data_IF_611592807239
#
_entry.id   IF_611592807239
#
_cell.length_a   1.000
_cell.length_b   1.000
_cell.length_c   1.000
_cell.angle_alpha   90.00
_cell.angle_beta   90.00
_cell.angle_gamma   90.00
#
_symmetry.space_group_name_H-M   'P 1'
#
loop_
_entity.id
_entity.type
_entity.pdbx_description
1 polymer ?
#
# COMPACT_ATOMS: atom_id res chain seq x y z
N UNK A 1 -10.73 -19.30 -35.59
CA UNK A 1 -10.76 -19.00 -34.23
C UNK A 1 -10.84 -17.02 -34.26
N UNK A 2 -11.60 -17.14 -33.39
CA UNK A 2 -12.63 -16.00 -33.07
C UNK A 2 -12.23 -15.21 -31.88
N UNK A 3 -11.41 -14.22 -31.36
CA UNK A 3 -11.18 -13.41 -30.47
C UNK A 3 -12.09 -13.45 -29.65
N UNK A 4 -12.64 -14.22 -28.36
CA UNK A 4 -13.60 -14.27 -27.67
C UNK A 4 -13.29 -12.93 -26.63
N UNK A 5 -13.50 -11.91 -26.02
CA UNK A 5 -12.89 -10.76 -25.22
C UNK A 5 -13.34 -11.11 -23.81
N UNK A 6 -12.15 -11.76 -23.02
CA UNK A 6 -12.50 -11.36 -21.89
C UNK A 6 -12.50 -9.94 -20.97
N UNK A 7 -13.87 -9.98 -20.15
CA UNK A 7 -14.87 -8.94 -19.90
C UNK A 7 -13.51 -7.57 -18.69
N UNK A 8 -12.55 -8.65 -17.84
CA UNK A 8 -11.86 -7.96 -17.44
C UNK A 8 -10.70 -6.83 -18.11
N UNK A 9 -10.20 -7.50 -19.25
CA UNK A 9 -9.60 -6.94 -20.12
C UNK A 9 -9.96 -6.06 -20.96
N UNK A 10 -11.08 -5.96 -21.25
CA UNK A 10 -11.87 -4.93 -21.78
C UNK A 10 -12.37 -3.28 -20.93
N UNK A 11 -12.53 -4.24 -19.41
CA UNK A 11 -13.11 -2.84 -18.71
C UNK A 11 -11.48 -2.58 -18.03
N UNK A 12 -11.04 -3.19 -18.31
CA UNK A 12 -9.65 -2.55 -17.80
C UNK A 12 -9.07 -1.69 -18.86
N UNK A 13 -8.75 -2.09 -19.88
CA UNK A 13 -8.36 -1.01 -21.15
C UNK A 13 -9.34 0.11 -21.37
N UNK A 14 -10.63 0.01 -20.94
CA UNK A 14 -11.40 1.13 -21.08
C UNK A 14 -11.08 2.19 -19.82
N UNK A 15 -11.34 1.39 -18.67
CA UNK A 15 -10.64 2.12 -17.50
C UNK A 15 -9.04 3.07 -17.74
N UNK A 16 -8.10 2.57 -18.12
CA UNK A 16 -6.77 2.88 -18.89
C UNK A 16 -6.84 3.88 -19.52
N UNK A 17 -7.70 3.90 -20.51
CA UNK A 17 -8.07 4.94 -21.52
C UNK A 17 -8.61 5.84 -20.58
N UNK A 18 -9.50 6.05 -19.71
CA UNK A 18 -10.26 7.41 -19.16
C UNK A 18 -9.24 7.95 -18.28
N UNK A 19 -7.94 7.53 -17.56
CA UNK A 19 -7.60 7.60 -16.04
C UNK A 19 -6.34 8.19 -16.62
N UNK A 20 -5.89 8.94 -17.95
CA UNK A 20 -4.64 8.88 -18.58
C UNK A 20 -3.65 10.22 -17.52
N UNK A 21 -4.33 10.84 -17.00
CA UNK A 21 -3.65 12.14 -16.18
C UNK A 21 -3.85 11.87 -14.81
N UNK A 22 -4.17 10.77 -14.37
CA UNK A 22 -4.38 10.02 -12.85
C UNK A 22 -5.61 10.53 -12.09
N UNK A 23 -6.70 10.98 -13.00
CA UNK A 23 -7.96 11.15 -12.48
C UNK A 23 -9.14 10.93 -13.78
N UNK A 24 -10.00 11.00 -13.66
CA UNK A 24 -11.47 10.30 -14.03
C UNK A 24 -12.17 11.04 -14.21
N UNK A 25 -12.98 11.74 -14.86
CA UNK A 25 -14.01 13.03 -15.36
C UNK A 25 -15.54 11.97 -14.44
N UNK A 26 -16.41 12.76 -14.47
CA UNK A 26 -17.51 13.03 -14.17
C UNK A 26 -18.64 11.75 -15.25
N UNK A 27 -18.31 12.60 -16.67
CA UNK A 27 -18.58 11.94 -17.30
C UNK A 27 -18.12 10.25 -17.92
N UNK A 28 -16.58 10.38 -18.00
CA UNK A 28 -16.10 9.08 -17.93
C UNK A 28 -16.61 8.35 -16.81
N UNK A 29 -16.77 8.26 -15.99
CA UNK A 29 -17.71 7.50 -14.85
C UNK A 29 -18.66 7.06 -15.16
N UNK A 30 -19.57 8.23 -15.75
CA UNK A 30 -21.00 7.94 -16.40
C UNK A 30 -21.01 6.73 -17.20
N UNK A 31 -20.15 7.05 -18.10
CA UNK A 31 -19.57 6.11 -19.56
C UNK A 31 -19.38 4.62 -18.99
N UNK A 32 -18.35 4.55 -18.15
CA UNK A 32 -17.76 3.30 -17.80
C UNK A 32 -18.85 2.34 -16.70
N UNK A 33 -20.00 3.44 -15.91
CA UNK A 33 -20.83 2.45 -15.18
C UNK A 33 -21.76 1.90 -16.38
N UNK A 34 -22.70 2.90 -17.10
CA UNK A 34 -23.42 2.48 -18.32
C UNK A 34 -23.27 1.68 -18.93
N UNK A 35 -21.94 1.87 -19.55
CA UNK A 35 -21.13 0.71 -20.48
C UNK A 35 -21.21 -0.62 -20.33
N UNK A 36 -20.66 -0.73 -18.14
CA UNK A 36 -20.62 -1.85 -17.76
C UNK A 36 -22.17 -2.58 -17.25
N UNK A 37 -22.66 -1.83 -17.16
CA UNK A 37 -24.27 -2.11 -16.92
C UNK A 37 -25.14 -2.64 -18.31
N UNK A 38 -25.02 -2.31 -19.57
CA UNK A 38 -25.12 -2.90 -20.60
C UNK A 38 -24.35 -4.16 -21.23
N UNK A 39 -23.14 -4.34 -20.58
CA UNK A 39 -21.95 -6.12 -20.55
C UNK A 39 -22.50 -6.63 -19.66
N UNK A 40 -23.11 -6.30 -18.46
CA UNK A 40 -23.72 -6.94 -17.31
C UNK A 40 -24.78 -7.30 -17.70
N UNK A 41 -25.74 -6.68 -18.84
CA UNK A 41 -27.03 -7.52 -18.94
C UNK A 41 -27.09 -7.75 -20.88
N UNK A 42 -25.95 -8.31 -21.12
CA UNK A 42 -25.85 -9.23 -22.07
C UNK A 42 -25.07 -10.46 -22.31
N UNK A 43 -25.99 -11.34 -22.91
CA UNK A 43 -25.54 -13.34 -22.56
C UNK A 43 -24.54 -13.79 -23.49
N UNK A 44 -23.62 -14.62 -22.85
CA UNK A 44 -22.84 -15.27 -23.71
C UNK A 44 -21.46 -14.42 -24.00
N UNK A 45 -20.41 -14.85 -25.34
CA UNK A 45 -19.11 -14.51 -25.50
C UNK A 45 -19.31 -13.22 -26.10
N UNK A 46 -18.12 -12.09 -26.06
CA UNK A 46 -18.38 -11.09 -26.54
C UNK A 46 -17.17 -11.19 -27.94
N UNK A 47 -18.21 -10.97 -28.89
CA UNK A 47 -17.40 -10.93 -30.52
C UNK A 47 -17.08 -9.28 -30.00
N UNK A 48 -15.88 -8.46 -31.24
CA UNK A 48 -14.95 -7.50 -31.27
C UNK A 48 -16.24 -6.18 -31.52
N UNK A 49 -17.41 -6.69 -32.48
CA UNK A 49 -18.32 -5.94 -33.08
C UNK A 49 -19.19 -5.93 -31.82
N UNK A 50 -19.50 -6.89 -30.85
CA UNK A 50 -20.62 -6.73 -29.90
C UNK A 50 -19.95 -5.34 -29.09
N UNK A 51 -18.94 -5.52 -28.91
CA UNK A 51 -18.14 -4.72 -27.56
C UNK A 51 -18.35 -2.86 -28.53
N UNK A 52 -18.27 -3.18 -29.77
CA UNK A 52 -18.07 -1.92 -30.35
C UNK A 52 -19.47 -1.21 -30.23
N UNK A 53 -20.70 -2.36 -30.57
CA UNK A 53 -21.97 -1.92 -30.81
C UNK A 53 -22.82 -1.34 -29.45
N UNK A 54 -22.29 -2.31 -28.30
CA UNK A 54 -22.26 -1.44 -26.58
C UNK A 54 -21.57 -0.11 -26.36
N UNK A 55 -20.31 0.15 -26.87
CA UNK A 55 -20.13 1.49 -27.04
C UNK A 55 -20.78 1.97 -27.62
N UNK A 56 -21.29 1.80 -28.52
CA UNK A 56 -22.33 3.20 -29.25
C UNK A 56 -23.20 3.23 -28.99
N UNK A 57 -23.77 2.28 -28.26
CA UNK A 57 -25.79 2.59 -27.64
C UNK A 57 -24.99 2.67 -26.40
N UNK A 58 -24.21 3.22 -25.75
CA UNK A 58 -23.91 3.85 -24.59
C UNK A 58 -23.28 5.22 -24.71
N UNK A 59 -22.77 5.93 -25.75
CA UNK A 59 -22.47 6.79 -26.72
C UNK A 59 -23.85 7.57 -27.01
N UNK A 60 -24.76 6.75 -27.41
CA UNK A 60 -26.28 6.91 -27.78
C UNK A 60 -27.42 7.53 -26.68
N UNK A 61 -26.97 6.82 -25.30
CA UNK A 61 -27.91 6.87 -24.33
C UNK A 61 -26.93 8.42 -23.50
N UNK A 62 -25.75 8.80 -23.74
CA UNK A 62 -25.16 9.66 -23.21
C UNK A 62 -24.86 11.13 -24.29
N UNK A 63 -25.72 11.26 -25.21
CA UNK A 63 -26.07 12.05 -26.23
C UNK A 63 -25.11 13.58 -25.87
N UNK A 64 -23.95 13.77 -26.34
CA UNK A 64 -22.65 14.96 -26.19
C UNK A 64 -21.87 15.23 -24.64
N UNK A 65 -21.92 13.95 -23.93
CA UNK A 65 -21.48 13.94 -22.80
C UNK A 65 -19.82 13.64 -22.84
N UNK A 66 -19.56 12.88 -24.13
CA UNK A 66 -18.16 12.22 -24.72
C UNK A 66 -18.13 12.20 -25.98
N UNK A 67 -16.56 13.09 -26.40
CA UNK A 67 -16.69 13.63 -27.66
C UNK A 67 -16.25 12.77 -28.56
N UNK A 68 -16.19 12.90 -29.79
CA UNK A 68 -16.16 11.75 -31.08
C UNK A 68 -14.40 11.62 -30.66
N UNK A 69 -13.45 12.14 -30.60
CA UNK A 69 -12.01 12.50 -29.91
C UNK A 69 -11.85 11.36 -28.83
N UNK A 70 -12.78 11.79 -28.02
CA UNK A 70 -12.61 10.80 -26.65
C UNK A 70 -13.02 9.05 -27.22
N UNK A 71 -14.65 9.37 -27.56
CA UNK A 71 -14.97 8.49 -27.94
C UNK A 71 -14.12 6.73 -28.54
N UNK A 72 -13.74 7.71 -29.82
CA UNK A 72 -12.74 6.99 -30.40
C UNK A 72 -11.51 6.46 -29.42
N UNK A 73 -10.66 6.89 -29.12
CA UNK A 73 -9.66 6.78 -28.20
C UNK A 73 -10.10 5.62 -27.20
N UNK A 74 -11.20 6.00 -26.22
CA UNK A 74 -11.69 4.47 -25.80
C UNK A 74 -12.13 3.11 -26.92
N UNK A 75 -12.72 2.97 -27.90
CA UNK A 75 -12.80 2.34 -29.00
C UNK A 75 -11.88 1.86 -29.12
N UNK A 76 -10.21 2.48 -29.28
CA UNK A 76 -9.39 2.31 -29.96
C UNK A 76 -8.73 1.26 -28.95
N UNK A 77 -8.65 2.03 -27.41
CA UNK A 77 -8.17 1.30 -26.43
C UNK A 77 -8.65 -0.16 -26.04
N UNK A 78 -9.38 0.01 -26.31
CA UNK A 78 -10.75 -1.60 -25.96
C UNK A 78 -10.29 -2.49 -26.99
N UNK A 79 -10.17 -1.92 -28.42
CA UNK A 79 -9.97 -2.90 -29.40
C UNK A 79 -8.97 -3.24 -29.59
N UNK A 80 -7.62 -2.52 -29.39
CA UNK A 80 -5.93 -2.69 -29.27
C UNK A 80 -5.86 -3.67 -28.60
N UNK A 81 -6.44 -4.82 -27.61
CA UNK A 81 -5.88 -5.68 -26.84
C UNK A 81 -6.46 -6.33 -27.41
N UNK A 82 -6.92 -6.33 -28.79
CA UNK A 82 -7.60 -7.68 -29.68
C UNK A 82 -6.85 -7.70 -30.74
N UNK A 83 -5.83 -8.75 -30.86
CA UNK A 83 -4.51 -8.77 -31.43
C UNK A 83 -4.46 -7.68 -32.69
N UNK A 84 -3.42 -7.19 -32.70
CA UNK A 84 -3.25 -5.94 -34.32
C UNK A 84 -3.39 -6.68 -35.42
N UNK A 85 -3.21 -7.94 -35.66
CA UNK A 85 -3.26 -8.90 -36.87
C UNK A 85 -4.76 -9.28 -36.92
N UNK A 86 -5.71 -9.80 -36.17
CA UNK A 86 -7.37 -9.92 -36.66
C UNK A 86 -7.76 -8.31 -36.53
N UNK A 87 -7.32 -7.31 -35.98
CA UNK A 87 -8.18 -5.97 -36.79
C UNK A 87 -7.26 -5.54 -38.03
N UNK A 88 -6.38 -5.73 -38.64
CA UNK A 88 -6.07 -5.88 -39.30
C UNK A 88 -6.52 -6.89 -40.87
N UNK A 89 -6.66 -7.69 -40.12
CA UNK A 89 -7.45 -9.10 -41.25
C UNK A 89 -8.86 -8.52 -41.38
N UNK A 90 -9.51 -7.90 -40.40
CA UNK A 90 -11.01 -7.41 -40.74
C UNK A 90 -11.23 -6.44 -41.38
N UNK A 91 -9.96 -5.12 -41.22
CA UNK A 91 -10.07 -3.93 -42.03
C UNK A 91 -9.55 -4.54 -43.51
N UNK A 92 -8.68 -5.46 -43.29
CA UNK A 92 -8.07 -5.64 -45.32
C UNK A 92 -9.50 -6.81 -45.49
N UNK A 93 -10.58 -7.20 -45.05
CA UNK A 93 -11.38 -7.86 -45.40
C UNK A 93 -12.62 -6.50 -46.04
N UNK A 94 -12.64 -5.98 -45.41
CA UNK A 94 -13.81 -5.08 -45.34
C UNK A 94 -13.14 -4.25 -46.52
N UNK A 95 -12.03 -3.63 -46.79
CA UNK A 95 -11.36 -3.17 -48.28
C UNK A 95 -11.01 -3.94 -48.97
N UNK A 96 -11.53 -5.33 -49.40
CA UNK A 96 -11.16 -6.37 -49.93
C UNK A 96 -12.66 -6.69 -50.87
N UNK A 97 -13.65 -6.63 -49.42
CA UNK A 97 -15.02 -6.94 -50.34
C UNK A 97 -16.06 -5.80 -50.81
N UNK A 98 -15.65 -4.20 -50.30
CA UNK A 98 -15.96 -3.01 -51.05
C UNK A 98 -15.12 -3.16 -52.42
N UNK A 99 -13.86 -3.24 -52.47
CA UNK A 99 -13.39 -3.24 -53.52
C UNK A 99 -14.14 -4.79 -54.87
N UNK A 100 -14.39 -5.62 -54.32
CA UNK A 100 -15.04 -6.82 -54.96
C UNK A 100 -16.52 -6.57 -55.23
N UNK A 101 -17.48 -5.66 -54.90
CA UNK A 101 -18.71 -5.21 -54.81
C UNK A 101 -17.94 -3.79 -55.50
N UNK A 102 -17.08 -2.97 -55.77
CA UNK A 102 -17.08 -2.03 -56.88
C UNK A 102 -16.37 -3.00 -58.12
N UNK A 103 -15.57 -3.66 -58.06
CA UNK A 103 -15.65 -4.82 -59.39
C UNK A 103 -16.63 -5.54 -59.81
N UNK A 104 -17.31 -5.88 -59.22
CA UNK A 104 -18.70 -6.86 -59.38
C UNK A 104 -19.46 -5.82 -60.50
N UNK A 105 -19.52 -4.07 -59.77
CA UNK A 105 -20.76 -3.55 -60.47
C UNK A 105 -19.78 -2.59 -61.72
N UNK A 106 -18.38 -2.85 -61.96
CA UNK A 106 -17.76 -2.34 -63.36
C UNK A 106 -17.75 -3.80 -64.27
N UNK A 107 -18.07 -4.63 -63.76
CA UNK A 107 -18.04 -6.28 -64.80
C UNK A 107 -19.32 -6.43 -65.31
N UNK A 108 -20.32 -5.82 -64.51
CA UNK A 108 -21.88 -5.84 -64.69
C UNK A 108 -22.08 -4.92 -65.72
N UNK A 109 -21.37 -3.51 -65.40
CA UNK A 109 -21.64 -2.51 -66.38
C UNK A 109 -21.02 -2.79 -67.83
N UNK A 110 -20.00 -2.73 -68.05
CA UNK A 110 -19.14 -3.69 -69.27
C UNK A 110 -20.08 -4.79 -69.67
N UNK A 111 -20.86 -5.67 -69.02
CA UNK A 111 -21.49 -6.62 -69.63
C UNK A 111 -22.90 -6.07 -70.18
N UNK A 112 -23.11 -5.25 -69.82
CA UNK A 112 -24.40 -4.08 -70.28
C UNK A 112 -24.02 -3.48 -71.59
N UNK A 113 -23.18 -2.89 -71.24
CA UNK A 113 -22.52 -2.03 -72.53
C UNK A 113 -22.50 -3.02 -73.86
N UNK A 114 -21.72 -4.22 -73.50
CA UNK A 114 -21.79 -5.03 -74.63
C UNK A 114 -22.89 -6.08 -74.95
N UNK A 115 -23.63 -5.83 -74.02
CA UNK A 115 -25.36 -6.80 -74.42
C UNK A 115 -25.48 -5.62 -75.62
N UNK A 116 -25.55 -4.13 -75.33
CA UNK A 116 -26.26 -3.19 -75.44
C UNK A 116 -25.51 -2.64 -76.98
N UNK A 117 -24.45 -3.12 -77.44
CA UNK A 117 -23.80 -3.03 -78.59
C UNK A 117 -23.98 -4.48 -79.62
N UNK A 118 -23.91 -5.63 -79.17
CA UNK A 118 -24.65 -6.70 -79.92
C UNK A 118 -25.72 -6.47 -80.57
N UNK A 119 -26.68 -5.52 -79.87
CA UNK A 119 -28.10 -5.64 -79.93
C UNK A 119 -28.35 -4.10 -80.98
N UNK A 120 -27.46 -3.62 -80.84
CA UNK A 120 -27.32 -2.46 -82.28
C UNK A 120 -26.85 -3.07 -83.05
N UNK A 121 -25.68 -3.83 -83.29
CA UNK A 121 -24.99 -4.94 -84.16
C UNK A 121 -26.30 -5.78 -84.96
N UNK A 122 -27.15 -6.33 -84.54
CA UNK A 122 -27.80 -7.41 -84.98
C UNK A 122 -29.17 -6.20 -85.68
N UNK A 123 -29.91 -5.61 -85.06
CA UNK A 123 -30.64 -4.62 -85.65
C UNK A 123 -29.82 -3.67 -86.76
N UNK A 124 -28.80 -3.26 -87.09
CA UNK A 124 -28.10 -3.10 -88.49
C UNK A 124 -27.48 -4.10 -89.16
N UNK A 125 -27.75 -5.56 -88.83
CA UNK A 125 -27.33 -6.50 -89.79
C UNK A 125 -28.51 -6.68 -90.03
N UNK A 126 -29.81 -7.07 -89.46
CA UNK A 126 -31.31 -7.33 -90.08
C UNK A 126 -31.43 -5.97 -90.99
N UNK A 127 -31.57 -4.72 -90.95
CA UNK A 127 -31.72 -3.66 -92.06
C UNK A 127 -30.86 -3.95 -93.10
N UNK A 128 -29.74 -4.03 -92.96
CA UNK A 128 -29.34 -4.81 -94.13
C UNK A 128 -29.12 -5.99 -95.17
N UNK A 129 -29.60 -7.15 -94.36
CA UNK A 129 -30.55 -8.66 -95.27
C UNK A 129 -31.77 -8.37 -95.49
N UNK A 130 -32.78 -6.99 -94.69
CA UNK A 130 -34.06 -6.74 -95.41
C UNK A 130 -33.67 -6.18 -96.66
N UNK A 131 -32.90 -4.96 -96.84
CA UNK A 131 -32.88 -4.36 -98.08
C UNK A 131 -31.72 -5.11 -99.31
N UNK A 132 -31.37 -6.50 -98.78
CA UNK A 132 -30.73 -6.96 -99.51
C UNK A 132 -31.89 -8.44 -100.74
N UNK A 133 -32.95 -8.68 -99.43
CA UNK A 133 -33.95 -9.47 -99.75
C UNK A 133 -34.92 -8.91 -100.94
N UNK A 134 -34.78 -7.82 -101.81
CA UNK A 134 -35.91 -6.96 -102.27
C UNK A 134 -35.49 -7.46 -103.96
N UNK A 135 -33.90 -8.44 -104.49
CA UNK A 135 -33.67 -8.49 -105.51
C UNK A 135 -33.95 -9.77 -105.86
N UNK A 136 -34.75 -10.84 -106.72
CA UNK A 136 -35.44 -11.38 -107.49
C UNK A 136 -34.85 -11.60 -108.70
N UNK A 137 -34.45 -12.67 -109.67
CA UNK A 137 -35.43 -13.83 -109.53
C UNK A 137 -34.73 -15.27 -110.22
N UNK A 138 -35.55 -15.93 -110.29
CA UNK A 138 -35.35 -17.42 -111.18
C UNK A 138 -34.84 -17.44 -112.89
N UNK A 139 -34.59 -18.26 -113.81
CA UNK A 139 -35.42 -19.87 -113.60
C UNK A 139 -34.17 -20.68 -113.86
N UNK A 140 -34.19 -21.55 -114.53
CA UNK A 140 -35.34 -22.78 -115.55
C UNK A 140 -35.15 -24.65 -115.20
N UNK A 141 -35.52 -25.31 -115.62
CA UNK A 141 -35.61 -26.81 -115.46
C UNK A 141 -35.81 -27.65 -117.07
N UNK A 142 -36.03 -28.82 -117.62
CA UNK A 142 -36.49 -29.51 -118.69
C UNK A 142 -36.38 -31.06 -118.11
N UNK A 143 -37.27 -32.14 -118.88
CA UNK A 143 -38.37 -31.86 -119.45
C UNK A 143 -39.62 -32.54 -118.74
N UNK A 144 -40.96 -31.96 -119.59
CA UNK A 144 -41.95 -32.59 -118.63
C UNK A 144 -42.95 -33.91 -119.47
N UNK A 145 -43.24 -34.70 -118.57
CA UNK A 145 -43.97 -35.95 -119.24
C UNK A 145 -45.96 -35.29 -119.57
N UNK A 146 -46.79 -36.00 -119.24
CA UNK A 146 -47.94 -35.49 -119.79
C UNK A 146 -48.49 -34.45 -118.30
N UNK A 147 -49.15 -33.45 -118.19
CA UNK A 147 -49.18 -32.18 -117.55
C UNK A 147 -50.08 -33.21 -115.97
N UNK A 148 -51.15 -34.13 -116.07
CA UNK A 148 -52.27 -34.56 -115.44
C UNK A 148 -51.19 -35.82 -114.47
N UNK A 149 -50.84 -36.70 -115.06
CA UNK A 149 -50.41 -37.34 -114.91
C UNK A 149 -48.43 -36.87 -113.93
N UNK A 150 -48.10 -36.08 -114.79
CA UNK A 150 -46.89 -35.22 -113.68
C UNK A 150 -47.07 -34.52 -112.16
N UNK A 151 -48.89 -34.01 -112.48
CA UNK A 151 -49.17 -33.22 -111.30
C UNK A 151 -49.49 -34.63 -110.33
N UNK A 152 -50.24 -36.13 -110.75
CA UNK A 152 -50.66 -36.67 -109.89
C UNK A 152 -49.17 -37.37 -109.45
N UNK A 153 -48.20 -37.84 -110.16
CA UNK A 153 -46.96 -38.24 -109.47
C UNK A 153 -46.25 -37.76 -108.28
N UNK A 154 -45.94 -36.18 -108.98
CA UNK A 154 -45.23 -35.31 -108.07
C UNK A 154 -46.07 -35.56 -106.90
N UNK A 155 -47.24 -35.62 -107.17
CA UNK A 155 -48.22 -35.02 -105.80
C UNK A 155 -47.94 -36.36 -104.80
N UNK A 156 -48.45 -37.76 -105.34
CA UNK A 156 -47.74 -38.65 -104.52
C UNK A 156 -46.40 -38.77 -103.60
N UNK A 157 -45.72 -38.37 -104.88
CA UNK A 157 -44.56 -38.62 -104.55
C UNK A 157 -43.92 -37.41 -103.47
N UNK A 158 -44.60 -36.45 -103.57
CA UNK A 158 -44.42 -35.33 -102.64
C UNK A 158 -45.32 -35.40 -101.00
N UNK A 159 -46.31 -36.46 -101.27
CA UNK A 159 -47.08 -36.59 -99.86
C UNK A 159 -46.25 -37.81 -99.45
N UNK A 160 -45.59 -38.34 -100.17
CA UNK A 160 -44.29 -39.70 -99.69
C UNK A 160 -43.55 -39.00 -98.69
N UNK A 161 -42.76 -38.07 -99.50
CA UNK A 161 -41.50 -37.51 -99.18
C UNK A 161 -42.22 -36.24 -97.84
N UNK A 162 -43.02 -35.72 -97.61
CA UNK A 162 -43.71 -35.02 -96.60
C UNK A 162 -43.96 -36.03 -95.31
N UNK A 163 -44.74 -37.70 -95.73
CA UNK A 163 -44.79 -38.55 -94.50
C UNK A 163 -43.33 -39.17 -94.15
N UNK A 164 -42.40 -39.55 -94.88
CA UNK A 164 -40.98 -39.67 -94.67
C UNK A 164 -40.54 -39.13 -94.02
N UNK A 165 -40.37 -37.67 -94.49
CA UNK A 165 -39.99 -36.01 -93.60
C UNK A 165 -40.23 -36.03 -92.42
N UNK A 166 -41.74 -36.04 -92.08
CA UNK A 166 -42.41 -36.12 -90.74
C UNK A 166 -42.08 -37.37 -90.06
N UNK A 167 -42.09 -38.89 -90.53
CA UNK A 167 -41.84 -39.86 -89.62
C UNK A 167 -40.02 -39.48 -89.12
N UNK A 168 -39.48 -38.89 -89.88
CA UNK A 168 -38.05 -38.68 -89.36
C UNK A 168 -37.32 -37.36 -88.70
N UNK A 169 -38.83 -36.51 -89.04
CA UNK A 169 -38.48 -36.05 -87.48
C UNK A 169 -39.22 -36.24 -86.51
N UNK A 170 -40.38 -36.69 -86.46
CA UNK A 170 -40.93 -37.56 -84.81
C UNK A 170 -39.80 -38.39 -84.45
N UNK A 171 -39.50 -39.32 -85.13
CA UNK A 171 -38.07 -39.97 -84.48
C UNK A 171 -36.97 -39.01 -84.18
N UNK A 172 -36.23 -38.20 -84.64
CA UNK A 172 -35.63 -36.79 -84.57
C UNK A 172 -36.15 -36.39 -82.63
N UNK A 173 -37.01 -36.16 -82.60
CA UNK A 173 -37.96 -35.42 -81.50
C UNK A 173 -37.75 -36.24 -80.46
N UNK A 174 -38.27 -37.61 -80.44
CA UNK A 174 -38.04 -38.49 -79.14
C UNK A 174 -37.00 -38.92 -79.02
N UNK A 175 -36.15 -39.09 -80.23
CA UNK A 175 -34.33 -38.80 -79.64
C UNK A 175 -33.92 -38.07 -79.04
N UNK A 176 -34.33 -36.87 -79.10
CA UNK A 176 -34.05 -35.68 -78.52
C UNK A 176 -34.46 -35.38 -76.96
N UNK A 177 -35.80 -35.84 -77.14
CA UNK A 177 -36.84 -35.84 -75.71
C UNK A 177 -36.10 -37.12 -74.96
N UNK A 178 -35.76 -38.12 -75.05
CA UNK A 178 -34.96 -39.10 -74.09
C UNK A 178 -33.91 -38.21 -73.88
N UNK A 179 -33.02 -38.23 -74.74
CA UNK A 179 -31.62 -37.85 -74.57
C UNK A 179 -31.48 -36.70 -73.49
N UNK A 180 -32.81 -35.65 -73.58
CA UNK A 180 -32.69 -34.50 -72.52
C UNK A 180 -33.12 -35.10 -71.36
N UNK A 181 -33.67 -36.46 -71.11
CA UNK A 181 -34.12 -36.58 -69.77
C UNK A 181 -32.98 -37.77 -69.25
N UNK A 182 -32.20 -38.16 -69.88
CA UNK A 182 -31.14 -38.81 -69.77
C UNK A 182 -30.37 -37.41 -69.05
N UNK A 183 -29.77 -36.65 -69.79
CA UNK A 183 -29.18 -35.06 -69.15
C UNK A 183 -29.84 -34.64 -68.03
N UNK A 184 -31.31 -34.74 -67.49
CA UNK A 184 -31.75 -34.04 -66.57
C UNK A 184 -31.56 -35.26 -65.43
N UNK A 185 -31.43 -36.57 -65.58
CA UNK A 185 -31.43 -37.31 -64.75
C UNK A 185 -29.96 -37.71 -63.84
N UNK A 186 -28.91 -37.60 -65.01
CA UNK A 186 -27.42 -37.37 -64.63
C UNK A 186 -27.13 -36.18 -63.98
N UNK A 187 -27.60 -34.65 -64.51
CA UNK A 187 -27.98 -33.39 -63.56
C UNK A 187 -28.20 -33.98 -62.30
N UNK A 188 -29.09 -34.42 -61.98
CA UNK A 188 -30.29 -34.53 -60.71
C UNK A 188 -29.45 -35.08 -59.78
N UNK A 189 -28.40 -36.39 -60.35
CA UNK A 189 -28.01 -37.79 -59.55
C UNK A 189 -26.79 -36.99 -58.64
N UNK A 190 -26.19 -35.72 -60.26
CA UNK A 190 -25.05 -34.92 -59.69
C UNK A 190 -25.32 -34.04 -58.62
N UNK A 191 -26.32 -33.25 -58.61
CA UNK A 191 -26.60 -32.61 -57.40
C UNK A 191 -26.97 -32.98 -56.28
N UNK A 192 -27.51 -34.21 -56.59
CA UNK A 192 -28.08 -34.79 -55.30
C UNK A 192 -26.54 -35.53 -54.44
N UNK A 193 -25.50 -36.16 -55.30
CA UNK A 193 -24.09 -36.40 -55.08
C UNK A 193 -23.29 -35.51 -54.46
N UNK A 194 -23.73 -33.63 -54.92
CA UNK A 194 -22.75 -32.33 -54.60
C UNK A 194 -23.51 -32.67 -53.18
N UNK A 195 -24.92 -32.45 -52.68
CA UNK A 195 -25.81 -32.25 -51.91
C UNK A 195 -25.62 -32.69 -50.57
N UNK A 196 -25.50 -34.08 -51.04
CA UNK A 196 -24.88 -35.29 -49.77
C UNK A 196 -23.39 -34.74 -49.49
N UNK A 197 -22.23 -34.32 -50.30
CA UNK A 197 -20.90 -33.92 -49.73
C UNK A 197 -21.17 -33.17 -49.05
N UNK A 198 -21.67 -31.29 -49.50
CA UNK A 198 -21.46 -30.98 -48.85
C UNK A 198 -21.94 -30.86 -47.43
N UNK A 199 -23.38 -31.86 -46.76
CA UNK A 199 -24.03 -32.01 -45.59
C UNK A 199 -22.65 -33.11 -45.14
N UNK A 200 -22.32 -34.03 -46.08
CA UNK A 200 -21.43 -34.95 -44.95
C UNK A 200 -20.14 -34.05 -44.35
N UNK A 201 -19.72 -32.88 -45.23
CA UNK A 201 -18.59 -31.80 -44.78
C UNK A 201 -19.02 -30.84 -43.40
N UNK A 202 -20.22 -30.28 -43.28
CA UNK A 202 -20.68 -29.39 -42.29
C UNK A 202 -21.37 -30.54 -41.22
N UNK A 203 -21.39 -32.02 -41.25
CA UNK A 203 -21.28 -33.11 -40.33
C UNK A 203 -20.26 -33.04 -40.03
N UNK A 204 -18.87 -33.47 -40.06
CA UNK A 204 -17.70 -33.40 -40.29
C UNK A 204 -17.09 -32.22 -39.20
N UNK A 205 -17.28 -31.16 -39.88
CA UNK A 205 -17.26 -29.74 -39.52
C UNK A 205 -17.88 -29.61 -37.78
N UNK A 206 -19.53 -29.59 -37.50
CA UNK A 206 -19.99 -29.58 -36.46
C UNK A 206 -19.46 -30.60 -35.63
N UNK A 207 -18.88 -31.69 -35.58
CA UNK A 207 -18.44 -32.58 -35.09
C UNK A 207 -17.05 -32.54 -34.59
N UNK A 208 -16.17 -32.15 -35.15
CA UNK A 208 -15.01 -31.58 -35.00
C UNK A 208 -14.84 -30.15 -34.18
N UNK A 209 -15.88 -29.25 -34.43
CA UNK A 209 -16.25 -28.06 -33.23
C UNK A 209 -16.57 -28.64 -32.12
N UNK A 210 -17.61 -29.54 -32.03
CA UNK A 210 -17.92 -29.82 -30.52
C UNK A 210 -17.19 -30.39 -30.00
N UNK A 211 -16.07 -31.25 -30.74
CA UNK A 211 -15.41 -31.84 -30.15
C UNK A 211 -14.11 -31.14 -29.26
N UNK A 212 -13.78 -29.58 -30.11
CA UNK A 212 -13.33 -28.77 -29.34
C UNK A 212 -13.56 -27.95 -28.61
N UNK A 213 -15.01 -27.80 -28.25
CA UNK A 213 -15.65 -27.07 -27.52
C UNK A 213 -15.64 -27.68 -26.01
N UNK A 214 -15.73 -29.39 -25.75
CA UNK A 214 -15.62 -30.19 -24.99
C UNK A 214 -14.17 -30.26 -24.84
N UNK A 215 -13.29 -30.43 -25.00
CA UNK A 215 -11.74 -30.20 -24.61
C UNK A 215 -11.48 -29.05 -24.11
N UNK A 216 -12.10 -27.74 -24.86
CA UNK A 216 -11.73 -26.61 -24.20
C UNK A 216 -12.10 -26.37 -22.91
N UNK A 217 -13.61 -26.73 -22.38
CA UNK A 217 -14.67 -26.49 -21.33
C UNK A 217 -13.69 -27.64 -20.45
N UNK A 218 -13.37 -29.11 -21.11
CA UNK A 218 -12.37 -29.60 -20.10
C UNK A 218 -11.28 -29.25 -19.74
N UNK A 219 -10.34 -29.09 -19.97
CA UNK A 219 -9.11 -28.07 -19.94
C UNK A 219 -9.47 -26.65 -19.29
N UNK A 220 -10.15 -26.00 -19.35
CA UNK A 220 -10.82 -24.86 -18.05
C UNK A 220 -11.18 -25.31 -16.78
N UNK A 221 -11.84 -26.25 -16.73
CA UNK A 221 -12.45 -27.32 -15.32
C UNK A 221 -11.18 -27.90 -14.99
N UNK A 222 -10.09 -28.31 -15.62
CA UNK A 222 -8.69 -28.94 -14.74
C UNK A 222 -8.04 -28.16 -14.12
N UNK A 223 -7.84 -26.81 -14.87
CA UNK A 223 -7.17 -25.30 -14.22
C UNK A 223 -7.90 -24.61 -13.65
N UNK A 224 -9.36 -24.43 -13.30
CA UNK A 224 -10.15 -24.43 -12.13
C UNK A 224 -9.83 -25.46 -11.02
N UNK A 225 -9.63 -26.32 -11.87
CA UNK A 225 -9.59 -27.19 -10.08
C UNK A 225 -8.35 -27.29 -9.49
N UNK A 226 -7.17 -27.15 -10.48
CA UNK A 226 -6.03 -27.20 -10.01
C UNK A 226 -5.74 -25.87 -9.18
N UNK A 227 -6.16 -24.94 -9.98
CA UNK A 227 -6.07 -23.04 -9.06
C UNK A 227 -6.95 -23.34 -7.89
N UNK A 228 -8.33 -24.34 -7.43
CA UNK A 228 -9.10 -23.88 -6.18
C UNK A 228 -8.16 -24.94 -5.63
N UNK A 229 -7.54 -26.60 -5.84
CA UNK A 229 -6.82 -26.53 -4.66
C UNK A 229 -5.34 -26.05 -4.61
N UNK A 230 -4.46 -25.46 -4.88
CA UNK A 230 -3.85 -24.33 -4.91
C UNK A 230 -3.78 -22.87 -3.90
N UNK A 231 -5.32 -22.66 -4.08
CA UNK A 231 -5.62 -21.70 -3.51
C UNK A 231 -6.24 -22.42 -1.59
N UNK A 232 -6.50 -23.86 -1.48
CA UNK A 232 -6.76 -24.12 -0.51
C UNK A 232 -5.43 -24.31 -0.29
N UNK A 233 -4.35 -24.83 -0.46
CA UNK A 233 -3.05 -25.21 -0.18
C UNK A 233 -2.56 -23.91 0.32
N UNK A 234 -2.66 -22.40 0.07
CA UNK A 234 -1.66 -21.50 0.49
C UNK A 234 -3.01 -20.36 1.35
N UNK A 235 -4.45 -21.09 1.58
CA UNK A 235 -4.97 -20.65 2.75
C UNK A 235 -4.81 -21.23 3.69
N UNK A 236 -4.68 -22.57 3.61
CA UNK A 236 -3.92 -23.53 5.01
C UNK A 236 -2.42 -22.89 5.26
N UNK A 237 -1.86 -22.94 4.39
CA UNK A 237 -0.16 -22.32 4.97
C UNK A 237 -0.66 -21.10 5.24
N UNK A 238 -0.94 -20.27 5.45
CA UNK A 238 -0.96 -18.90 6.13
C UNK A 238 -1.64 -19.27 7.17
N UNK A 239 -2.64 -19.95 7.53
CA UNK A 239 -3.48 -19.85 8.47
C UNK A 239 -1.97 -21.29 9.93
N UNK A 240 -1.85 -21.55 9.00
CA UNK A 240 -0.50 -22.38 9.75
C UNK A 240 0.64 -21.18 10.36
N UNK A 241 0.96 -20.36 9.66
CA UNK A 241 1.92 -19.66 9.44
C UNK A 241 1.47 -18.26 10.71
N UNK A 242 0.49 -17.79 10.38
CA UNK A 242 -0.78 -17.17 11.10
C UNK A 242 -0.51 -17.66 12.88
N UNK A 243 -1.19 -18.38 12.90
CA UNK A 243 -1.26 -19.76 14.07
C UNK A 243 0.23 -19.75 14.77
N UNK A 244 1.13 -19.77 14.84
CA UNK A 244 2.56 -20.30 14.64
C UNK A 244 3.02 -18.52 15.13
N UNK A 245 2.94 -17.41 14.52
CA UNK A 245 3.28 -16.48 14.66
C UNK A 245 2.08 -15.68 16.22
N UNK A 246 1.33 -16.40 16.31
CA UNK A 246 0.53 -15.99 17.23
C UNK A 246 0.82 -16.79 18.67
N UNK A 247 1.75 -17.74 18.73
CA UNK A 247 1.81 -18.47 19.67
C UNK A 247 3.06 -17.84 19.98
N UNK A 248 3.92 -17.31 19.27
CA UNK A 248 5.26 -16.68 19.53
C UNK A 248 5.08 -15.78 19.87
N UNK A 249 3.93 -14.93 19.59
CA UNK A 249 3.45 -13.75 20.28
C UNK A 249 3.25 -13.97 21.91
N UNK A 250 2.36 -15.06 21.88
CA UNK A 250 1.81 -15.20 23.40
C UNK A 250 2.97 -15.88 24.14
N UNK A 251 4.29 -16.42 23.61
CA UNK A 251 5.07 -16.80 24.38
C UNK A 251 6.08 -15.52 24.94
N UNK A 252 6.72 -14.61 23.92
CA UNK A 252 7.07 -13.70 23.99
C UNK A 252 6.79 -12.50 24.77
N UNK A 253 5.36 -12.48 25.12
CA UNK A 253 4.81 -11.67 26.15
C UNK A 253 4.58 -12.24 27.52
N UNK A 254 4.17 -13.30 27.65
CA UNK A 254 4.68 -14.51 28.88
C UNK A 254 5.78 -14.01 29.10
N UNK A 255 6.68 -14.38 28.27
CA UNK A 255 8.16 -14.14 29.12
C UNK A 255 8.54 -12.49 29.30
N UNK A 256 8.26 -11.95 28.83
CA UNK A 256 7.92 -10.43 29.46
C UNK A 256 7.34 -10.06 30.30
N UNK A 257 6.13 -10.77 30.88
CA UNK A 257 5.19 -10.60 31.69
C UNK A 257 6.07 -10.87 33.31
N UNK A 258 6.50 -12.12 32.82
CA UNK A 258 7.34 -13.15 33.86
C UNK A 258 8.89 -12.53 34.37
N UNK A 259 9.39 -11.55 33.19
CA UNK A 259 10.74 -10.76 33.91
C UNK A 259 10.14 -9.42 34.20
N UNK A 260 9.25 -8.30 34.15
CA UNK A 260 8.51 -7.59 34.32
C UNK A 260 8.44 -8.13 35.97
N UNK A 261 8.16 -8.97 36.24
CA UNK A 261 7.34 -9.31 37.74
C UNK A 261 8.53 -9.93 38.69
N UNK A 262 8.97 -10.27 37.78
CA UNK A 262 10.90 -10.95 38.45
C UNK A 262 11.39 -9.62 39.03
N UNK A 263 11.65 -8.36 37.88
CA UNK A 263 12.16 -7.35 38.13
C UNK A 263 11.55 -6.33 39.10
N UNK A 264 9.99 -6.21 39.64
CA UNK A 264 9.06 -5.72 40.48
C UNK A 264 9.69 -6.54 41.91
N UNK A 265 9.49 -7.59 42.19
CA UNK A 265 10.06 -8.58 43.15
C UNK A 265 11.49 -8.20 43.65
N UNK A 266 12.40 -7.94 42.76
CA UNK A 266 13.64 -7.59 42.95
C UNK A 266 14.10 -6.47 43.56
N UNK A 267 12.97 -5.12 42.95
CA UNK A 267 12.94 -3.84 43.39
C UNK A 267 12.15 -3.98 44.65
N UNK A 268 10.85 -4.51 45.05
CA UNK A 268 10.67 -4.84 46.47
C UNK A 268 11.43 -5.57 47.61
N UNK A 269 12.70 -6.17 47.02
CA UNK A 269 13.04 -7.10 48.04
C UNK A 269 14.41 -5.84 48.17
N UNK A 270 14.88 -5.58 47.29
CA UNK A 270 16.24 -4.05 47.60
C UNK A 270 15.14 -2.47 48.46
N UNK A 271 13.58 -2.58 48.23
CA UNK A 271 13.44 -1.65 49.04
C UNK A 271 13.44 -1.84 50.49
N UNK A 272 13.10 -2.82 50.51
CA UNK A 272 13.22 -3.59 52.52
C UNK A 272 14.40 -4.32 53.25
N UNK A 273 15.80 -4.26 52.20
CA UNK A 273 16.57 -4.35 52.20
C UNK A 273 17.35 -2.99 52.64
N UNK A 274 17.17 -2.09 51.70
CA UNK A 274 17.24 -0.36 52.12
C UNK A 274 16.38 0.19 53.40
N UNK A 275 16.01 -0.19 53.56
CA UNK A 275 14.40 0.24 54.73
C UNK A 275 15.09 -0.28 56.38
N UNK A 276 15.59 -1.58 56.00
CA UNK A 276 16.44 -2.63 57.31
C UNK A 276 17.92 -1.75 57.25
N UNK A 277 18.89 -1.59 56.26
CA UNK A 277 19.90 -0.58 56.56
C UNK A 277 19.55 0.67 57.59
N UNK A 278 18.90 1.85 56.87
CA UNK A 278 18.13 2.78 57.25
C UNK A 278 17.86 2.25 58.98
N UNK A 279 17.05 1.35 59.40
CA UNK A 279 16.69 1.49 60.64
C UNK A 279 17.90 1.18 61.51
N UNK A 280 18.84 0.38 61.04
CA UNK A 280 19.74 -0.08 61.71
C UNK A 280 20.69 0.89 61.47
N UNK A 281 21.36 1.80 60.74
CA UNK A 281 21.50 3.36 61.20
C UNK A 281 20.70 4.42 62.04
N UNK A 282 19.65 4.08 62.05
CA UNK A 282 19.29 5.33 63.08
C UNK A 282 19.21 4.26 64.41
N UNK A 283 18.95 3.40 64.50
CA UNK A 283 19.26 2.61 65.83
C UNK A 283 20.92 2.63 66.21
N UNK A 284 21.54 1.97 65.21
CA UNK A 284 23.44 2.87 66.33
C UNK A 284 23.05 4.35 66.14
N UNK A 285 22.96 5.22 65.53
CA UNK A 285 22.83 6.90 65.78
C UNK A 285 22.39 6.93 67.16
N UNK A 286 20.65 6.50 67.47
CA UNK A 286 19.82 6.76 69.13
C UNK A 286 20.99 5.95 69.94
N UNK A 287 21.66 5.31 69.63
CA UNK A 287 22.36 4.09 70.74
C UNK A 287 23.59 5.03 71.10
N UNK A 288 24.46 5.50 70.05
CA UNK A 288 25.67 6.56 69.85
C UNK A 288 25.34 7.89 70.82
N UNK A 289 23.86 8.66 70.75
CA UNK A 289 23.14 9.71 71.35
C UNK A 289 23.31 9.28 72.39
N UNK A 290 22.98 8.21 73.23
CA UNK A 290 22.39 7.49 74.57
C UNK A 290 24.04 7.72 75.33
N UNK A 291 24.80 6.85 74.61
CA UNK A 291 26.30 6.55 75.03
C UNK A 291 26.80 7.96 75.08
N UNK A 292 27.05 8.84 74.35
CA UNK A 292 27.68 10.47 74.54
C UNK A 292 26.72 11.40 75.80
N UNK A 293 25.68 11.06 75.75
CA UNK A 293 24.77 11.76 76.99
C UNK A 293 25.03 11.15 78.20
N UNK A 294 24.91 10.09 78.22
CA UNK A 294 25.83 9.22 79.52
C UNK A 294 26.64 9.61 79.80
N UNK A 295 27.82 9.45 79.03
CA UNK A 295 29.46 9.77 79.05
C UNK A 295 29.06 11.88 79.54
N UNK A 296 28.45 12.24 79.18
CA UNK A 296 28.52 14.04 79.40
C UNK A 296 27.31 14.06 80.41
N UNK A 297 26.40 13.19 81.45
CA UNK A 297 26.03 13.13 82.65
C UNK A 297 27.10 12.67 83.20
N UNK A 298 27.86 11.74 83.33
CA UNK A 298 28.77 11.15 84.22
C UNK A 298 29.83 12.50 84.33
N UNK A 299 30.34 13.06 83.69
CA UNK A 299 31.42 14.17 83.57
C UNK A 299 30.83 15.24 83.97
N UNK A 300 29.63 15.88 84.03
CA UNK A 300 28.78 16.78 85.52
C UNK A 300 28.28 16.35 86.71
N UNK A 301 28.73 14.65 86.61
CA UNK A 301 28.49 14.64 88.38
C UNK A 301 29.78 14.47 88.53
N UNK A 302 30.83 14.48 87.80
CA UNK A 302 32.36 14.00 88.61
C UNK A 302 32.59 15.88 88.26
N UNK A 303 32.38 16.37 87.72
CA UNK A 303 32.57 17.94 87.94
C UNK A 303 31.85 18.88 89.52
N UNK A 304 30.78 18.42 89.60
CA UNK A 304 29.99 18.98 90.65
C UNK A 304 30.59 17.97 92.04
N UNK A 305 31.35 16.73 91.77
CA UNK A 305 31.82 15.99 92.90
C UNK A 305 33.55 16.85 93.58
N UNK A 306 33.73 17.44 92.28
CA UNK A 306 34.89 18.07 92.60
C UNK A 306 34.53 19.67 93.05
N UNK A 307 33.95 20.26 92.27
CA UNK A 307 33.56 21.46 92.93
C UNK A 307 32.94 21.81 94.59
N UNK A 308 32.23 20.94 94.73
CA UNK A 308 31.60 20.35 96.50
C UNK A 308 32.98 20.14 97.20
N UNK A 309 34.03 19.13 96.95
CA UNK A 309 35.05 19.25 97.84
C UNK A 309 35.82 20.22 97.46
N UNK A 310 36.06 21.27 96.99
CA UNK A 310 36.60 22.27 96.61
C UNK A 310 35.88 23.55 97.61
N UNK A 311 34.68 23.38 97.55
CA UNK A 311 33.75 24.68 98.59
C UNK A 311 33.80 23.84 100.33
N UNK A 312 33.83 22.91 100.25
CA UNK A 312 34.03 22.16 101.51
C UNK A 312 35.85 22.50 101.94
N UNK A 313 36.80 22.38 100.59
CA UNK A 313 38.15 22.53 101.39
C UNK A 313 38.08 24.54 101.57
N UNK A 314 37.55 25.10 100.96
CA UNK A 314 37.10 26.58 101.35
C UNK A 314 36.73 26.71 101.97
N UNK A 315 35.73 26.06 103.35
CA UNK A 315 35.60 26.21 104.22
C UNK A 315 36.44 25.98 105.37
N UNK A 316 36.87 24.51 105.29
CA UNK A 316 37.78 24.51 106.10
C UNK A 316 39.04 25.50 106.52
N UNK A 317 39.51 25.83 105.06
CA UNK A 317 40.68 27.01 105.21
C UNK A 317 39.71 28.09 105.47
N UNK A 318 38.87 28.88 105.61
CA UNK A 318 37.80 29.76 105.69
C UNK A 318 37.45 29.70 107.80
N UNK A 319 37.63 28.55 108.13
CA UNK A 319 37.39 27.91 109.71
C UNK A 319 38.42 28.13 110.26
N UNK A 320 39.70 27.90 109.51
CA UNK A 320 40.77 27.86 110.03
C UNK A 320 41.58 29.06 110.24
N UNK A 321 41.16 30.51 109.03
CA UNK A 321 41.47 31.46 109.15
C UNK A 321 40.66 31.98 110.13
N UNK A 322 39.30 31.91 110.50
CA UNK A 322 38.41 32.04 112.15
C UNK A 322 39.36 31.63 113.47
N UNK A 323 39.03 30.61 113.20
CA UNK A 323 40.14 29.97 114.67
C UNK A 323 41.31 30.32 114.58
N UNK A 324 42.27 31.12 113.53
CA UNK A 324 43.88 31.82 113.56
C UNK A 324 43.53 32.96 113.95
N UNK A 325 42.55 33.84 113.67
CA UNK A 325 41.93 35.02 113.69
C UNK A 325 41.74 35.23 115.11
N UNK A 326 40.89 34.68 115.63
CA UNK A 326 39.98 34.20 117.18
C UNK A 326 41.19 33.95 118.30
N UNK A 327 42.15 33.18 117.87
CA UNK A 327 43.59 32.97 118.46
C UNK A 327 44.81 34.20 118.66
N UNK A 328 45.01 34.76 117.84
CA UNK A 328 45.36 35.98 117.74
C UNK A 328 44.08 37.14 118.55
N UNK A 329 43.33 37.13 118.62
CA UNK A 329 42.53 37.85 119.17
C UNK A 329 42.46 37.66 120.64
N UNK A 330 42.73 36.22 120.67
CA UNK A 330 43.15 35.84 122.36
C UNK A 330 44.46 36.55 122.42
N UNK A 331 45.27 36.42 121.95
CA UNK A 331 46.70 36.69 122.05
C UNK A 331 46.96 38.39 122.65
N UNK A 332 46.23 39.15 121.55
CA UNK A 332 46.32 40.68 121.67
C UNK A 332 45.14 40.87 122.85
N UNK A 333 44.54 40.18 123.71
CA UNK A 333 44.10 40.03 124.56
C UNK A 333 44.78 39.99 126.06
N UNK A 334 45.71 38.99 125.68
CA UNK A 334 46.46 38.40 126.66
C UNK A 334 47.40 39.51 126.89
N UNK A 335 48.13 39.95 125.63
CA UNK A 335 48.74 41.12 125.76
C UNK A 335 48.73 42.21 126.43
N UNK A 336 47.55 42.41 126.10
CA UNK A 336 46.92 43.83 126.46
C UNK A 336 46.75 43.66 128.00
N UNK A 337 46.34 42.66 128.95
CA UNK A 337 45.87 42.34 129.51
C UNK A 337 47.56 42.32 130.46
N UNK A 338 48.73 41.85 129.97
CA UNK A 338 49.99 41.86 130.40
C UNK A 338 50.51 43.06 130.58
N UNK A 339 50.23 43.66 129.42
CA UNK A 339 50.92 45.33 129.22
C UNK A 339 49.70 46.25 130.41
N UNK A 340 48.69 46.17 130.86
CA UNK A 340 47.59 46.43 131.67
C UNK A 340 48.50 46.07 133.10
N UNK A 341 48.90 45.11 133.24
CA UNK A 341 49.26 44.25 134.49
C UNK A 341 51.27 45.09 134.73
N UNK A 342 51.32 45.32 133.47
CA UNK A 342 52.97 45.85 134.00
C UNK A 342 52.90 47.50 134.11
N UNK A 343 51.35 47.81 133.29
CA UNK A 343 51.24 49.59 133.46
C UNK A 343 50.87 49.69 134.98
N UNK A 344 50.90 48.87 135.73
CA UNK A 344 50.31 49.25 137.16
C UNK A 344 51.43 49.45 138.24
N UNK A 345 52.70 49.26 137.53
CA UNK A 345 53.96 49.53 138.29
C UNK A 345 55.13 49.75 137.72
N UNK A 346 54.91 51.50 136.69
CA UNK A 346 55.95 51.78 136.09
C UNK A 346 55.33 53.93 136.20
N UNK A 347 56.01 54.54 136.61
CA UNK A 347 55.73 55.90 137.19
C UNK A 347 55.95 56.85 135.48
N UNK A 348 55.29 57.55 134.90
CA UNK A 348 55.68 58.66 134.67
C UNK A 348 56.70 59.49 134.93
N UNK A 349 56.91 60.63 134.05
CA UNK A 349 56.63 61.21 133.03
C UNK A 349 57.89 61.98 131.80
N UNK A 350 56.95 62.87 131.34
CA UNK A 350 57.53 64.42 130.24
C UNK A 350 58.98 64.37 129.18
N UNK A 351 58.65 65.14 128.88
CA UNK A 351 58.26 64.77 127.01
C UNK A 351 59.07 65.86 126.01
N UNK A 352 59.04 66.39 124.86
CA UNK A 352 59.27 67.09 124.05
C UNK A 352 59.96 66.02 123.29
N UNK A 353 60.45 66.28 121.18
CA UNK A 353 60.43 67.75 120.83
C UNK A 353 59.60 67.68 119.40
N UNK A 354 59.05 68.56 118.73
CA UNK A 354 58.42 68.60 117.51
C UNK A 354 59.19 69.73 116.45
N UNK A 355 59.65 68.87 115.47
CA UNK A 355 59.60 69.51 113.98
C UNK A 355 58.72 69.48 112.91
N UNK A 356 57.98 69.59 112.16
CA UNK A 356 57.40 69.70 110.94
C UNK A 356 58.57 70.48 109.86
N UNK A 357 58.79 69.42 108.80
CA UNK A 357 57.67 69.63 107.58
C UNK A 357 57.93 68.29 106.34
N UNK A 358 57.46 68.35 105.64
CA UNK A 358 56.95 68.40 104.20
C UNK A 358 57.54 66.95 103.76
N UNK A 359 57.59 66.18 102.57
CA UNK A 359 56.57 66.81 101.19
C UNK A 359 56.02 66.17 100.64
N UNK A 360 54.54 66.16 99.62
CA UNK A 360 54.19 65.71 99.24
C UNK A 360 54.34 66.25 97.22
N UNK A 361 55.33 65.26 96.65
CA UNK A 361 54.94 65.15 95.23
C UNK A 361 54.57 63.92 95.18
N UNK A 362 53.32 63.63 94.16
CA UNK A 362 52.98 63.72 92.66
C UNK A 362 53.51 62.89 91.80
N UNK A 363 52.35 62.93 90.65
CA UNK A 363 52.76 62.47 89.78
C UNK A 363 52.61 60.48 89.81
N UNK A 364 50.99 59.86 88.98
CA UNK A 364 50.28 60.62 88.09
C UNK A 364 48.70 60.44 88.57
N UNK A 365 48.03 60.78 87.95
CA UNK A 365 46.54 61.25 87.73
C UNK A 365 45.73 60.83 86.40
N UNK A 366 44.43 60.38 86.51
CA UNK A 366 43.63 60.46 85.35
C UNK A 366 43.80 60.19 84.38
N UNK A 367 43.29 59.03 83.83
CA UNK A 367 41.81 59.01 83.55
C UNK A 367 41.81 59.68 81.79
N UNK A 368 42.37 59.05 80.91
CA UNK A 368 41.49 59.51 79.45
C UNK A 368 41.63 57.85 78.71
N UNK A 369 40.17 57.40 78.20
CA UNK A 369 39.78 56.94 77.30
C UNK A 369 39.53 57.43 76.28
N UNK A 370 39.51 57.26 74.95
CA UNK A 370 39.01 57.29 73.63
C UNK A 370 39.36 55.54 72.95
N UNK A 371 38.43 54.82 72.35
CA UNK A 371 38.28 55.25 71.03
C UNK A 371 39.65 54.35 70.03
N UNK A 372 39.55 53.74 69.35
CA UNK A 372 38.76 53.17 68.00
C UNK A 372 38.31 51.73 67.38
N UNK A 373 37.63 51.46 67.50
CA UNK A 373 37.32 50.66 66.24
C UNK A 373 37.91 51.07 64.95
N UNK A 374 38.42 49.55 64.34
CA UNK A 374 38.80 49.54 62.70
C UNK A 374 38.79 47.52 62.13
N UNK A 375 37.41 48.15 61.95
CA UNK A 375 37.17 47.81 60.82
C UNK A 375 37.21 46.52 59.48
N UNK A 376 36.54 46.47 58.97
CA UNK A 376 36.63 45.06 58.16
C UNK A 376 37.61 45.18 57.28
N UNK A 377 38.38 43.89 56.51
CA UNK A 377 38.60 43.17 55.39
C UNK A 377 39.33 42.29 55.25
N UNK A 378 38.36 41.20 55.23
CA UNK A 378 38.97 39.94 54.37
C UNK A 378 37.95 38.70 54.36
N UNK A 379 36.77 38.47 53.86
CA UNK A 379 37.07 38.40 52.19
C UNK A 379 37.02 36.42 52.30
N UNK A 380 36.16 36.04 52.36
CA UNK A 380 35.85 35.31 51.58
C UNK A 380 34.58 35.20 50.77
N UNK A 381 35.32 36.18 49.43
CA UNK A 381 34.26 35.82 48.42
C UNK A 381 34.38 34.91 47.56
N UNK A 382 33.36 34.27 46.99
CA UNK A 382 33.41 32.68 46.11
C UNK A 382 33.98 32.85 45.39
N UNK A 383 34.76 32.24 44.42
CA UNK A 383 35.74 31.30 43.72
C UNK A 383 34.34 30.91 42.75
N UNK A 384 33.53 32.10 42.20
CA UNK A 384 32.59 30.79 41.07
C UNK A 384 33.32 30.16 39.62
N UNK A 385 34.08 29.56 39.81
CA UNK A 385 34.82 29.06 38.70
C UNK A 385 33.99 28.56 37.25
N UNK A 386 33.34 29.18 37.06
CA UNK A 386 33.03 27.96 35.35
C UNK A 386 34.47 28.35 34.85
N UNK A 387 34.42 27.11 33.70
CA UNK A 387 35.27 26.61 32.39
C UNK A 387 35.80 25.41 33.60
N UNK A 388 36.10 24.56 32.80
CA UNK A 388 35.62 24.29 31.00
C UNK A 388 35.74 22.62 30.83
N UNK A 389 35.69 22.56 29.33
CA UNK A 389 35.91 21.45 29.01
C UNK A 389 35.89 19.53 29.17
N UNK A 390 35.19 19.01 28.92
CA UNK A 390 34.62 18.27 27.79
C UNK A 390 35.48 17.44 26.85
N UNK A 391 35.40 16.48 26.23
CA UNK A 391 36.28 15.49 25.45
C UNK A 391 35.45 14.00 25.53
N UNK A 392 35.23 13.82 23.73
CA UNK A 392 34.08 12.57 23.84
C UNK A 392 35.16 11.42 24.14
N UNK A 393 34.62 10.38 24.54
CA UNK A 393 34.99 9.33 24.26
C UNK A 393 33.79 8.67 23.01
N UNK A 394 34.22 8.39 21.69
CA UNK A 394 33.83 7.83 20.77
C UNK A 394 34.13 6.26 21.17
N UNK A 395 34.30 5.27 20.32
CA UNK A 395 34.51 4.48 20.07
C UNK A 395 34.01 3.32 20.52
N UNK A 396 33.02 2.36 20.28
CA UNK A 396 32.64 1.96 18.76
C UNK A 396 32.13 0.46 18.97
N UNK A 397 31.33 0.46 18.16
CA UNK A 397 31.13 -1.33 17.60
C UNK A 397 31.27 -0.94 16.21
N UNK A 398 32.11 -2.30 16.08
CA UNK A 398 32.37 -1.77 14.50
C UNK A 398 31.25 -3.27 13.79
N UNK A 399 30.95 -3.07 12.59
CA UNK A 399 30.79 -4.03 11.39
C UNK A 399 30.15 -5.85 12.03
N UNK A 400 29.28 -5.64 11.74
CA UNK A 400 28.59 -7.06 11.81
C UNK A 400 27.87 -6.91 10.14
N UNK A 401 28.27 -7.32 9.33
CA UNK A 401 27.60 -7.61 7.91
C UNK A 401 28.26 -8.72 7.19
N UNK A 402 27.56 -9.94 7.40
CA UNK A 402 27.45 -11.27 6.16
C UNK A 402 27.08 -12.31 7.32
N UNK A 403 25.64 -12.47 6.28
CA UNK A 403 25.13 -13.96 6.28
C UNK A 403 23.85 -13.86 6.06
N UNK A 404 23.10 -13.24 4.61
CA UNK A 404 22.16 -13.68 4.48
C UNK A 404 22.18 -13.09 3.11
#
# INVERSE_FOLDING_TARGET
MSATLNLSEVLSSLQDAMTKDGSISTEHRSFYTTFRGQIDAHPGTFLPTDIQILMENTRREMVGEISDEEYKGFVEAVLSKIGIKERLEIKAKEEADTRSKEEIAAMVKQAEEEARAKVQAEFRLKAQAEAAANAAPEPESPPAPTPEDIEAMVKEKAEKAAEEARALAEKAEKEAEEDLRKQEHENAMAEIENARKAAEEEIAKLKAETEAQIAAVETERLRAQEEATARAAEDKARRLAEAELAQAKQQAEAELEAARLEAQQAQEALALEAERLRAEQEAAARAAEEEARRAAEAQLEEAKKQAEADLEAARLEAQQAQEALAAEAERARAEAEAEAEAAEVAEEPEPFDIPTEKELPDLNAASTAPIAPVENTSAITLPMIVAASGGAIALGVAAFVFLL
#
